data_IF_713780250754
#
_entry.id   IF_713780250754
#
_cell.length_a   1.000
_cell.length_b   1.000
_cell.length_c   1.000
_cell.angle_alpha   90.00
_cell.angle_beta   90.00
_cell.angle_gamma   90.00
#
_symmetry.space_group_name_H-M   'P 1'
#
loop_
_entity.id
_entity.type
_entity.pdbx_description
1 polymer ?
#
# COMPACT_ATOMS: atom_id res chain seq x y z
N UNK A 1 64.15 36.60 23.01
CA UNK A 1 63.96 35.88 24.16
C UNK A 1 64.14 34.41 22.96
N UNK A 2 65.23 33.30 23.11
CA UNK A 2 65.03 31.90 22.53
C UNK A 2 64.57 31.86 21.87
N UNK A 3 65.72 31.30 20.88
CA UNK A 3 66.57 29.83 20.82
C UNK A 3 66.05 28.72 20.04
N UNK A 4 66.31 27.95 18.94
CA UNK A 4 67.04 27.01 18.81
C UNK A 4 65.81 25.66 18.94
N UNK A 5 65.43 24.84 17.96
CA UNK A 5 65.52 23.68 17.24
C UNK A 5 64.94 22.52 16.14
N UNK A 6 65.65 22.41 15.22
CA UNK A 6 65.89 21.29 14.07
C UNK A 6 64.90 19.89 14.81
N UNK A 7 64.74 18.96 14.11
CA UNK A 7 65.11 17.42 13.91
C UNK A 7 64.04 16.94 13.52
N UNK A 8 63.40 16.37 12.10
CA UNK A 8 63.07 15.03 11.66
C UNK A 8 62.66 13.71 12.61
N UNK A 9 61.29 13.58 12.30
CA UNK A 9 60.92 12.12 12.35
C UNK A 9 60.11 11.70 11.60
N UNK A 10 60.63 11.10 10.25
CA UNK A 10 59.76 10.46 9.39
C UNK A 10 59.19 8.98 10.08
N UNK A 11 57.50 9.08 9.74
CA UNK A 11 56.60 7.71 10.30
C UNK A 11 56.19 7.40 8.74
N UNK A 12 56.51 6.31 8.28
CA UNK A 12 55.74 5.62 7.16
C UNK A 12 55.35 4.79 7.82
N UNK A 13 53.85 4.10 7.44
CA UNK A 13 54.19 2.53 8.39
C UNK A 13 52.31 2.82 8.52
N UNK A 14 51.75 1.79 7.24
CA UNK A 14 49.78 0.66 7.77
C UNK A 14 49.24 1.16 6.40
N UNK A 15 49.28 0.53 5.19
CA UNK A 15 48.60 0.21 4.81
C UNK A 15 47.91 -1.21 4.86
N UNK A 16 46.39 -0.64 5.80
CA UNK A 16 45.08 -1.23 6.06
C UNK A 16 44.89 -1.73 4.85
N UNK A 17 44.85 -3.25 4.53
CA UNK A 17 43.88 -3.50 4.01
C UNK A 17 42.43 -3.82 4.23
N UNK A 18 41.14 -3.48 3.36
CA UNK A 18 39.94 -3.26 3.68
C UNK A 18 39.49 -4.39 3.25
N UNK A 19 38.73 -4.89 4.22
CA UNK A 19 38.11 -6.50 3.53
C UNK A 19 37.39 -6.06 2.82
N UNK A 20 36.83 -6.30 1.28
CA UNK A 20 35.74 -6.10 0.43
C UNK A 20 34.52 -6.83 1.30
N UNK A 21 33.78 -6.46 1.92
CA UNK A 21 32.16 -7.25 2.07
C UNK A 21 30.86 -7.54 1.34
N UNK A 22 31.24 -8.23 0.59
CA UNK A 22 30.15 -8.43 -0.57
C UNK A 22 28.93 -8.64 0.13
N UNK A 23 28.38 -7.94 0.49
CA UNK A 23 27.17 -7.75 0.89
C UNK A 23 25.81 -7.89 -0.39
N UNK A 24 25.96 -9.31 -0.29
CA UNK A 24 24.35 -10.05 -1.18
C UNK A 24 23.30 -9.25 -0.84
N UNK A 25 22.43 -8.68 -2.12
CA UNK A 25 21.58 -7.98 -1.24
C UNK A 25 20.20 -9.03 -0.58
N UNK A 26 19.94 -9.20 0.10
CA UNK A 26 18.44 -10.40 0.30
C UNK A 26 17.21 -9.72 -0.68
N UNK A 27 17.49 -10.12 -1.80
CA UNK A 27 15.97 -10.33 -2.68
C UNK A 27 14.95 -10.56 -1.61
N UNK A 28 14.74 -9.51 -0.50
CA UNK A 28 13.23 -9.76 -0.40
C UNK A 28 11.87 -10.14 -1.67
N UNK A 29 11.27 -11.29 -1.57
CA UNK A 29 10.45 -11.94 -2.08
C UNK A 29 9.28 -11.30 -1.89
N UNK A 30 8.95 -10.07 -2.82
CA UNK A 30 7.46 -9.78 -2.23
C UNK A 30 6.76 -10.80 -2.51
N UNK A 31 6.03 -10.82 -1.60
CA UNK A 31 4.59 -11.85 -1.79
C UNK A 31 4.09 -10.96 -2.62
N UNK A 32 2.94 -11.29 -3.67
CA UNK A 32 2.26 -11.01 -4.43
C UNK A 32 1.35 -10.00 -4.18
N UNK A 33 0.67 -8.70 -4.05
CA UNK A 33 0.15 -8.35 -3.61
C UNK A 33 -1.93 -8.50 -3.98
N UNK A 34 -1.75 -8.47 -2.60
CA UNK A 34 -3.75 -9.04 -2.58
C UNK A 34 -4.24 -8.49 -3.62
N UNK A 35 -4.77 -8.65 -4.65
CA UNK A 35 -5.77 -7.52 -5.63
C UNK A 35 -6.95 -7.34 -5.28
N UNK A 36 -7.91 -7.69 -4.25
CA UNK A 36 -8.80 -7.18 -3.36
C UNK A 36 -8.36 -6.27 -2.34
N UNK A 37 -7.36 -6.33 -1.78
CA UNK A 37 -6.71 -5.31 -1.11
C UNK A 37 -6.18 -3.71 -1.67
N UNK A 38 -5.47 -4.46 -3.04
CA UNK A 38 -5.12 -2.83 -4.00
C UNK A 38 -6.25 -2.43 -4.45
N UNK A 39 -7.58 -3.04 -4.72
CA UNK A 39 -8.28 -2.19 -5.18
C UNK A 39 -9.00 -1.56 -3.99
N UNK A 40 -9.59 -2.20 -3.09
CA UNK A 40 -10.05 -1.36 -1.91
C UNK A 40 -9.42 0.05 -1.72
N UNK A 41 -7.73 -0.69 -1.71
CA UNK A 41 -6.77 0.95 -1.64
C UNK A 41 -7.22 1.83 -2.35
N UNK A 42 -7.22 1.80 -3.71
CA UNK A 42 -7.22 2.39 -4.94
C UNK A 42 -8.76 3.07 -4.59
N UNK A 43 -9.69 2.50 -4.09
CA UNK A 43 -11.22 2.57 -4.17
C UNK A 43 -11.32 4.17 -2.95
N UNK A 44 -10.16 3.72 -2.17
CA UNK A 44 -9.81 4.65 -0.65
C UNK A 44 -9.38 6.04 -1.03
N UNK A 45 -8.34 5.71 -1.95
CA UNK A 45 -7.59 7.29 -2.71
C UNK A 45 -8.04 7.89 -3.27
N UNK A 46 -9.12 7.37 -4.13
CA UNK A 46 -9.79 8.24 -4.93
C UNK A 46 -10.98 8.62 -4.80
N UNK A 47 -11.47 7.97 -3.00
CA UNK A 47 -13.13 8.77 -2.91
C UNK A 47 -11.92 9.71 -2.16
N UNK A 48 -11.03 9.93 -1.56
CA UNK A 48 -10.07 10.84 -0.70
C UNK A 48 -10.01 11.90 -1.59
N UNK A 49 -9.61 11.93 -2.75
CA UNK A 49 -9.49 12.73 -3.70
C UNK A 49 -11.03 13.66 -4.30
N UNK A 50 -12.35 12.78 -4.01
CA UNK A 50 -13.74 13.41 -4.27
C UNK A 50 -13.56 14.26 -3.22
N UNK A 51 -13.68 13.44 -2.21
CA UNK A 51 -14.00 13.85 -0.82
C UNK A 51 -13.01 15.65 -0.50
N UNK A 52 -11.93 15.65 -1.51
CA UNK A 52 -11.18 16.83 -1.02
C UNK A 52 -11.53 17.92 -2.05
N UNK A 53 -12.14 17.65 -2.87
CA UNK A 53 -12.22 18.57 -4.08
C UNK A 53 -13.32 19.78 -3.39
N UNK A 54 -13.22 21.28 -4.46
CA UNK A 54 -13.54 22.04 -3.70
C UNK A 54 -15.05 22.71 -5.08
N UNK A 55 -15.53 21.29 -5.70
CA UNK A 55 -16.71 21.12 -6.62
C UNK A 55 -17.79 21.70 -6.25
N UNK A 56 -18.55 22.92 -6.62
CA UNK A 56 -19.65 23.22 -6.29
C UNK A 56 -21.01 23.13 -6.62
N UNK A 57 -21.02 22.80 -7.56
CA UNK A 57 -21.79 22.34 -8.43
C UNK A 57 -22.34 20.58 -8.71
N UNK A 58 -23.30 20.29 -8.59
CA UNK A 58 -24.01 18.44 -9.24
C UNK A 58 -23.32 18.20 -10.01
N UNK A 59 -22.84 19.45 -11.07
CA UNK A 59 -22.22 18.66 -12.30
C UNK A 59 -20.87 18.43 -12.25
N UNK A 60 -20.74 19.45 -11.48
CA UNK A 60 -18.88 18.93 -11.39
C UNK A 60 -18.62 17.97 -10.03
N UNK A 61 -19.76 17.66 -9.24
CA UNK A 61 -19.24 16.78 -8.19
C UNK A 61 -19.79 15.11 -9.02
N UNK A 62 -20.61 15.53 -9.70
CA UNK A 62 -20.99 14.06 -10.84
C UNK A 62 -19.82 13.88 -11.62
N UNK A 63 -19.10 14.30 -12.10
CA UNK A 63 -18.28 14.50 -13.01
C UNK A 63 -16.59 13.97 -12.89
N UNK A 64 -16.74 14.56 -11.47
CA UNK A 64 -15.67 14.47 -10.09
C UNK A 64 -15.44 13.01 -10.19
N UNK A 65 -16.79 12.22 -9.88
CA UNK A 65 -17.34 11.15 -8.88
C UNK A 65 -16.72 9.90 -10.03
N UNK A 66 -17.26 10.48 -11.58
CA UNK A 66 -17.12 9.22 -12.98
C UNK A 66 -15.46 9.47 -12.70
N UNK A 67 -14.53 10.23 -12.66
CA UNK A 67 -13.39 10.78 -12.87
C UNK A 67 -12.43 10.06 -11.56
N UNK A 68 -12.86 9.45 -10.45
CA UNK A 68 -12.15 9.41 -9.38
C UNK A 68 -12.99 7.97 -8.72
N UNK A 69 -13.80 7.84 -7.99
CA UNK A 69 -13.97 6.94 -7.27
C UNK A 69 -15.29 6.21 -7.96
N UNK A 70 -16.12 6.53 -8.72
CA UNK A 70 -16.77 5.31 -9.10
C UNK A 70 -16.45 4.58 -10.26
N UNK A 71 -15.24 4.26 -10.82
CA UNK A 71 -14.15 3.24 -11.35
C UNK A 71 -13.85 2.12 -10.66
N UNK A 72 -13.13 2.72 -9.56
CA UNK A 72 -13.35 1.13 -8.15
C UNK A 72 -13.87 0.93 -7.57
N UNK A 73 -15.16 1.60 -7.71
CA UNK A 73 -16.59 0.82 -6.37
C UNK A 73 -17.41 0.38 -7.68
N UNK A 74 -17.59 0.59 -8.92
CA UNK A 74 -18.02 -0.13 -9.74
C UNK A 74 -17.52 -1.93 -10.33
N UNK A 75 -15.88 -1.76 -10.34
CA UNK A 75 -15.33 -2.68 -10.14
C UNK A 75 -15.24 -3.91 -8.62
N UNK A 76 -15.47 -3.11 -7.52
CA UNK A 76 -15.72 -3.47 -6.20
C UNK A 76 -16.99 -4.04 -6.07
N UNK A 77 -18.41 -3.51 -6.45
CA UNK A 77 -19.41 -4.42 -6.75
C UNK A 77 -19.88 -5.16 -7.72
N UNK A 78 -19.10 -4.89 -9.24
CA UNK A 78 -19.74 -6.08 -10.26
C UNK A 78 -18.40 -7.24 -10.40
N UNK A 79 -16.99 -6.96 -9.98
CA UNK A 79 -16.10 -7.75 -10.39
C UNK A 79 -14.84 -7.95 -9.29
N UNK A 80 -15.11 -7.29 -7.93
CA UNK A 80 -14.23 -7.90 -7.53
C UNK A 80 -13.45 -9.14 -6.92
N UNK A 81 -11.99 -9.01 -7.01
CA UNK A 81 -10.81 -10.08 -7.28
C UNK A 81 -11.13 -10.82 -5.80
N UNK A 82 -11.14 -12.19 -5.69
CA UNK A 82 -10.88 -13.19 -4.51
C UNK A 82 -9.53 -12.29 -3.73
N UNK A 83 -9.78 -12.32 -2.51
CA UNK A 83 -8.86 -12.15 -1.32
C UNK A 83 -8.26 -13.43 -1.63
N UNK A 84 -6.50 -12.90 -1.41
CA UNK A 84 -5.80 -14.09 -1.44
C UNK A 84 -4.64 -13.97 -0.14
N UNK A 85 -4.92 -12.88 0.68
CA UNK A 85 -4.41 -12.52 1.96
C UNK A 85 -5.25 -12.54 2.85
N UNK A 86 -4.76 -12.86 4.24
CA UNK A 86 -5.70 -12.44 5.35
C UNK A 86 -6.37 -10.92 5.66
N UNK A 87 -5.12 -10.06 5.49
CA UNK A 87 -5.21 -8.46 5.60
C UNK A 87 -6.41 -8.40 4.57
N UNK A 88 -6.32 -8.72 3.34
CA UNK A 88 -7.42 -8.79 2.29
C UNK A 88 -8.39 -8.58 2.57
N UNK A 89 -8.98 -9.84 3.10
CA UNK A 89 -10.16 -11.01 3.74
C UNK A 89 -10.31 -9.65 4.63
N UNK A 90 -10.17 -9.04 5.78
CA UNK A 90 -10.13 -8.63 6.96
C UNK A 90 -10.74 -7.13 6.42
N UNK A 91 -9.97 -6.08 5.45
CA UNK A 91 -10.20 -5.14 4.81
C UNK A 91 -11.69 -4.96 3.98
N UNK A 92 -11.72 -6.02 3.63
CA UNK A 92 -13.16 -6.23 2.40
C UNK A 92 -14.31 -6.39 3.82
N UNK A 93 -14.00 -6.93 4.44
CA UNK A 93 -15.05 -6.81 5.43
C UNK A 93 -15.25 -6.26 6.53
N UNK A 94 -14.28 -5.06 6.97
CA UNK A 94 -14.57 -3.71 7.31
C UNK A 94 -15.00 -2.55 6.26
N UNK A 95 -14.49 -2.65 5.36
CA UNK A 95 -15.72 -1.89 4.20
C UNK A 95 -16.62 -2.35 4.18
N UNK A 96 -17.29 -3.57 4.05
CA UNK A 96 -18.76 -4.13 4.04
C UNK A 96 -19.26 -3.37 5.35
N UNK A 97 -19.14 -3.72 6.79
CA UNK A 97 -19.26 -2.90 7.58
C UNK A 97 -19.38 -1.50 7.58
N UNK A 98 -18.62 -0.94 6.95
CA UNK A 98 -19.02 0.72 6.63
C UNK A 98 -19.77 1.11 5.73
N UNK A 99 -20.21 -0.20 5.13
CA UNK A 99 -21.40 -0.20 4.30
C UNK A 99 -23.02 -0.13 4.37
N UNK A 100 -22.66 -1.24 5.35
CA UNK A 100 -24.14 -1.74 6.04
C UNK A 100 -24.56 -0.36 6.75
N UNK A 101 -24.24 0.94 7.00
CA UNK A 101 -24.63 1.89 7.17
C UNK A 101 -24.85 2.54 6.54
N UNK A 102 -24.33 2.85 5.21
CA UNK A 102 -24.74 3.83 4.05
C UNK A 102 -25.85 3.11 3.32
N UNK A 103 -26.56 1.76 3.13
CA UNK A 103 -27.54 1.24 2.52
C UNK A 103 -26.99 0.72 1.61
N UNK A 104 -26.14 -0.27 1.24
CA UNK A 104 -25.62 -0.35 -0.35
C UNK A 104 -25.11 -1.71 -0.48
N UNK A 105 -26.14 -2.88 -0.20
CA UNK A 105 -26.36 -4.29 -0.15
C UNK A 105 -25.83 -4.94 -1.50
N UNK A 106 -25.12 -4.06 -2.27
CA UNK A 106 -24.44 -5.03 -3.72
C UNK A 106 -23.05 -4.88 -3.37
N UNK A 107 -22.46 -3.70 -2.79
CA UNK A 107 -20.98 -3.43 -2.01
C UNK A 107 -20.80 -4.72 -1.14
N UNK A 108 -21.86 -4.29 0.05
CA UNK A 108 -22.05 -5.45 0.62
C UNK A 108 -22.06 -6.89 0.56
N UNK A 109 -22.70 -7.15 -0.13
CA UNK A 109 -22.30 -8.56 -0.97
C UNK A 109 -21.11 -9.06 -1.70
N UNK A 110 -20.57 -8.13 -2.58
CA UNK A 110 -19.70 -8.39 -3.47
C UNK A 110 -18.37 -8.91 -2.37
N UNK A 111 -17.90 -7.92 -1.06
CA UNK A 111 -16.75 -7.44 -0.51
C UNK A 111 -17.26 -9.08 0.34
N UNK A 112 -18.43 -9.38 0.77
CA UNK A 112 -18.46 -11.03 1.69
C UNK A 112 -18.08 -12.09 1.05
N UNK A 113 -18.36 -11.90 -0.80
CA UNK A 113 -17.95 -12.39 -1.37
C UNK A 113 -16.53 -13.15 -1.92
N UNK A 114 -16.57 -12.02 -1.66
CA UNK A 114 -14.64 -12.15 -2.46
C UNK A 114 -13.76 -12.44 -1.47
N UNK A 115 -14.12 -12.20 0.18
CA UNK A 115 -13.57 -12.27 1.25
C UNK A 115 -13.58 -13.88 1.73
N UNK A 116 -14.99 -14.60 1.78
CA UNK A 116 -15.19 -15.75 2.25
C UNK A 116 -14.27 -17.27 2.21
N UNK A 117 -13.83 -16.79 0.33
CA UNK A 117 -13.14 -18.08 -0.10
C UNK A 117 -11.99 -18.53 0.66
N UNK A 118 -11.23 -17.33 1.06
CA UNK A 118 -10.16 -17.03 1.75
C UNK A 118 -10.45 -17.48 3.16
N UNK A 119 -11.49 -17.64 3.83
CA UNK A 119 -11.59 -18.28 5.56
C UNK A 119 -12.12 -19.80 5.39
N UNK A 120 -12.89 -19.96 4.02
CA UNK A 120 -13.34 -21.42 3.96
C UNK A 120 -11.89 -22.25 3.60
N UNK A 121 -10.48 -22.02 3.08
CA UNK A 121 -9.55 -22.55 2.42
C UNK A 121 -8.69 -22.53 4.19
N UNK A 122 -8.67 -21.44 4.87
CA UNK A 122 -7.85 -21.47 5.78
C UNK A 122 -8.60 -22.42 7.64
N UNK A 123 -10.33 -22.99 7.18
CA UNK A 123 -10.63 -23.69 8.12
C UNK A 123 -10.31 -24.88 7.64
N UNK A 124 -9.80 -25.27 6.48
CA UNK A 124 -9.26 -26.82 6.14
C UNK A 124 -8.29 -27.18 6.27
#
# INVERSE_FOLDING_TARGET
MRANNLHRRAFLGGAASIPVIVTVPAVALASEPDPLLELIREYRRQLAVFNASDAETDEEMDALADETFNPPYDELVWNAPQATTEEGAIEALRLANEYEHFGDPDMMRSLIGAALPYFEGAAS
#
